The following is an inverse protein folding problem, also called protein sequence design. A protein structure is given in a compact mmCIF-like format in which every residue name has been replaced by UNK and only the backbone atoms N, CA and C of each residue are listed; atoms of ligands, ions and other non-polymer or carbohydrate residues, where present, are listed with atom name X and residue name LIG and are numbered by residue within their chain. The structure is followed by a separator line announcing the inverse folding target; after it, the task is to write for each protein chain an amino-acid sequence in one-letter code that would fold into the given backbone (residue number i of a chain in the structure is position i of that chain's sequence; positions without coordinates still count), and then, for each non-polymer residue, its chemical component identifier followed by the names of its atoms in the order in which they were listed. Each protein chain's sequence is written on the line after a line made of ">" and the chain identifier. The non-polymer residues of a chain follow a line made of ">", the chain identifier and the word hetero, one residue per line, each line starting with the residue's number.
data_IF_411753380077
#
_entry.id   IF_411753380077
#
_cell.length_a   1.000
_cell.length_b   1.000
_cell.length_c   1.000
_cell.angle_alpha   90.00
_cell.angle_beta   90.00
_cell.angle_gamma   90.00
#
_symmetry.space_group_name_H-M   'P 1'
#
loop_
_entity.id
_entity.type
_entity.pdbx_description
1 polymer ?
#
# COMPACT_ATOMS: atom_id res chain seq x y z
N UNK A 1 24.23 -2.16 18.55
CA UNK A 1 23.07 -1.30 19.41
C UNK A 1 22.23 -0.94 18.87
N UNK A 2 21.11 -0.90 18.79
CA UNK A 2 19.99 0.03 18.27
C UNK A 2 18.84 -0.75 18.06
N UNK A 3 18.22 -1.77 18.89
CA UNK A 3 17.55 -2.53 18.89
C UNK A 3 16.30 -1.55 19.05
N UNK A 4 16.01 -1.10 20.04
CA UNK A 4 15.29 -0.35 20.74
C UNK A 4 14.24 0.73 19.64
N UNK A 5 14.79 1.04 18.67
CA UNK A 5 14.48 2.08 17.76
C UNK A 5 13.57 1.16 16.43
N UNK A 6 14.00 -0.10 16.58
CA UNK A 6 13.05 -0.48 15.31
C UNK A 6 12.18 -1.60 15.68
N UNK A 7 11.49 -1.37 17.06
CA UNK A 7 10.29 -2.19 17.43
C UNK A 7 8.96 -1.13 18.13
N UNK A 8 8.90 -0.12 18.07
CA UNK A 8 8.40 1.07 18.27
C UNK A 8 7.83 0.82 20.27
N UNK A 9 8.77 0.16 20.67
CA UNK A 9 8.63 -0.52 22.57
C UNK A 9 8.46 0.74 23.26
N UNK A 10 9.39 2.13 22.89
CA UNK A 10 9.31 3.31 22.85
C UNK A 10 8.59 4.56 23.24
N UNK A 11 7.69 3.95 21.95
CA UNK A 11 6.57 4.94 21.32
C UNK A 11 5.67 4.96 22.70
N UNK A 12 5.46 5.32 23.77
CA UNK A 12 4.48 5.80 24.84
C UNK A 12 3.83 6.84 24.83
N UNK A 13 2.28 6.91 25.09
CA UNK A 13 1.71 8.63 25.39
C UNK A 13 2.08 8.87 25.43
N UNK A 14 3.14 9.21 26.44
CA UNK A 14 4.13 10.49 27.12
C UNK A 14 4.48 11.05 26.08
N UNK A 15 5.36 10.31 25.20
CA UNK A 15 6.31 10.35 24.29
C UNK A 15 5.40 11.25 22.76
N UNK A 16 3.95 10.65 22.80
CA UNK A 16 3.64 11.10 21.84
C UNK A 16 2.85 12.69 21.72
N UNK A 17 2.38 12.52 23.05
CA UNK A 17 2.12 13.75 23.87
C UNK A 17 3.31 15.47 23.29
N UNK A 18 4.18 14.63 23.99
CA UNK A 18 4.98 15.79 23.83
C UNK A 18 5.93 16.07 22.62
N UNK A 19 5.68 15.30 21.89
CA UNK A 19 6.22 15.03 19.93
C UNK A 19 4.77 16.29 19.84
N UNK A 20 3.38 15.74 19.83
CA UNK A 20 2.31 16.99 19.50
C UNK A 20 2.76 18.14 20.01
N UNK A 21 2.60 18.21 21.11
CA UNK A 21 3.37 19.53 22.16
C UNK A 21 4.26 20.35 21.49
N UNK A 22 5.87 19.54 20.99
CA UNK A 22 6.30 20.53 20.42
C UNK A 22 6.34 20.51 18.73
N UNK A 23 5.40 19.76 18.18
CA UNK A 23 4.67 20.56 17.10
C UNK A 23 3.73 21.46 17.04
N UNK A 24 3.56 21.92 18.34
CA UNK A 24 2.33 23.28 18.67
C UNK A 24 1.10 23.00 18.47
N UNK A 25 0.78 21.34 18.91
CA UNK A 25 -0.55 20.71 19.33
C UNK A 25 -0.64 20.41 20.31
N UNK A 26 -1.84 20.50 21.24
CA UNK A 26 -2.10 20.26 22.17
C UNK A 26 -3.21 18.96 21.99
N UNK A 27 -2.89 17.81 22.74
CA UNK A 27 -3.96 16.89 22.97
C UNK A 27 -5.06 17.03 24.24
N UNK A 28 -6.48 17.51 24.01
CA UNK A 28 -7.18 17.41 25.01
C UNK A 28 -7.96 16.42 25.14
N UNK A 29 -7.92 15.23 24.77
CA UNK A 29 -9.07 14.16 24.63
C UNK A 29 -8.25 12.95 23.50
N UNK A 30 -9.00 11.98 23.75
CA UNK A 30 -8.26 10.64 23.16
C UNK A 30 -7.13 10.13 23.04
N UNK A 31 -5.94 10.05 22.15
CA UNK A 31 -4.78 9.63 21.99
C UNK A 31 -5.60 7.73 21.42
N UNK A 32 -6.14 7.50 21.16
CA UNK A 32 -7.06 6.30 20.39
C UNK A 32 -5.92 5.48 19.33
N UNK A 33 -5.61 4.76 19.46
CA UNK A 33 -4.35 4.26 18.47
C UNK A 33 -5.55 3.41 17.55
N UNK A 34 -4.99 3.34 16.20
CA UNK A 34 -5.86 2.70 14.89
C UNK A 34 -5.26 1.77 14.31
N UNK A 35 -5.99 0.75 13.81
CA UNK A 35 -4.93 -0.40 13.47
C UNK A 35 -4.24 -0.03 11.83
N UNK A 36 -2.96 0.16 12.96
CA UNK A 36 -1.72 0.26 11.72
C UNK A 36 -1.05 -0.32 11.82
N UNK A 37 -0.10 -1.21 11.05
CA UNK A 37 0.45 -2.48 10.98
C UNK A 37 1.93 -1.82 10.86
N UNK A 38 1.80 -1.59 10.06
CA UNK A 38 3.17 -0.58 9.39
C UNK A 38 3.76 0.60 10.50
N UNK A 39 2.84 1.61 10.45
CA UNK A 39 2.93 2.82 11.51
C UNK A 39 2.17 2.70 12.69
N UNK A 40 2.74 3.57 13.64
CA UNK A 40 1.82 3.98 14.41
C UNK A 40 1.24 5.14 14.29
N UNK A 41 -0.10 4.80 14.22
CA UNK A 41 -1.70 5.71 14.13
C UNK A 41 -1.99 5.88 15.22
N UNK A 42 -2.47 6.96 15.68
CA UNK A 42 -3.10 7.74 16.92
C UNK A 42 -4.46 8.56 16.47
N UNK A 43 -5.44 8.56 16.95
CA UNK A 43 -6.27 9.72 16.81
C UNK A 43 -6.71 10.10 17.57
N UNK A 44 -6.80 12.03 18.06
CA UNK A 44 -6.63 12.71 19.45
C UNK A 44 -7.94 13.84 18.57
N UNK A 45 -7.97 14.77 19.60
CA UNK A 45 -8.85 15.80 19.70
C UNK A 45 -7.94 16.94 20.41
N UNK A 46 -8.19 18.10 19.72
CA UNK A 46 -7.14 19.66 20.43
C UNK A 46 -8.19 20.18 21.44
N UNK A 47 -7.59 21.41 21.69
CA UNK A 47 -8.39 22.27 22.35
C UNK A 47 -9.24 22.57 21.87
N UNK A 48 -9.23 22.88 20.33
CA UNK A 48 -10.68 23.61 19.95
C UNK A 48 -11.88 22.59 19.07
N UNK A 49 -11.67 21.32 19.55
CA UNK A 49 -12.64 20.29 19.76
C UNK A 49 -12.16 19.37 18.17
N UNK A 50 -11.18 19.91 17.29
CA UNK A 50 -10.73 19.35 16.05
C UNK A 50 -9.92 17.74 16.70
N UNK A 51 -10.42 16.82 15.05
CA UNK A 51 -10.14 15.63 15.45
C UNK A 51 -8.89 15.76 14.61
N UNK A 52 -7.88 15.09 14.99
CA UNK A 52 -6.38 14.83 14.27
C UNK A 52 -6.43 13.04 14.43
N UNK A 53 -5.30 12.64 13.16
CA UNK A 53 -5.01 11.80 13.12
C UNK A 53 -3.21 11.74 13.38
N UNK A 54 -2.21 11.41 14.33
CA UNK A 54 -0.65 11.63 14.22
C UNK A 54 -0.07 9.94 13.59
N UNK A 55 0.71 10.37 12.59
CA UNK A 55 0.96 9.14 12.39
C UNK A 55 2.97 8.61 12.37
N UNK A 56 3.06 7.69 13.15
CA UNK A 56 4.41 7.85 13.49
C UNK A 56 5.22 7.12 12.36
N UNK A 57 5.91 7.32 11.76
CA UNK A 57 6.95 6.39 10.82
C UNK A 57 7.56 5.56 10.93
N UNK A 58 7.44 4.14 10.45
CA UNK A 58 8.17 3.15 11.39
C UNK A 58 10.17 3.51 10.86
N UNK A 59 10.90 3.84 11.83
CA UNK A 59 12.04 3.70 11.53
C UNK A 59 12.77 2.51 11.06
N UNK A 60 13.86 3.01 9.56
CA UNK A 60 14.63 2.59 8.67
C UNK A 60 14.12 1.72 7.77
N UNK A 61 12.13 1.99 7.78
CA UNK A 61 11.57 2.11 6.36
C UNK A 61 11.42 2.58 5.54
N UNK A 62 11.27 4.35 6.03
CA UNK A 62 11.55 5.11 4.91
C UNK A 62 12.56 6.36 5.20
N UNK A 63 13.37 7.04 4.45
CA UNK A 63 14.13 8.37 4.49
C UNK A 63 13.41 9.51 4.59
N UNK A 64 13.59 10.42 5.54
CA UNK A 64 12.96 11.51 5.18
C UNK A 64 12.86 12.40 3.70
N UNK A 65 14.02 12.18 3.41
CA UNK A 65 13.36 12.09 1.49
C UNK A 65 12.51 11.64 0.91
N UNK A 66 12.44 10.34 1.40
CA UNK A 66 11.24 9.27 0.87
C UNK A 66 9.79 10.11 1.24
N UNK A 67 9.49 10.38 2.44
CA UNK A 67 8.36 11.04 3.12
C UNK A 67 8.36 12.07 3.29
N UNK A 68 9.04 13.00 2.58
CA UNK A 68 8.85 14.30 1.99
C UNK A 68 8.44 14.22 0.45
N UNK A 69 8.60 13.42 -0.18
CA UNK A 69 8.38 12.95 -1.81
C UNK A 69 6.58 12.32 -1.59
N UNK A 70 6.33 11.96 -0.60
CA UNK A 70 4.70 11.40 -0.32
C UNK A 70 4.02 12.32 0.03
N UNK A 71 4.52 13.65 0.98
CA UNK A 71 4.06 14.45 1.18
C UNK A 71 3.35 15.68 0.72
N UNK A 72 4.73 15.97 -0.52
CA UNK A 72 4.86 16.73 -1.55
C UNK A 72 3.23 16.14 -2.51
N UNK A 73 3.67 14.87 -2.52
CA UNK A 73 2.21 14.02 -3.88
C UNK A 73 1.16 14.53 -2.73
N UNK A 74 0.46 14.10 -2.13
CA UNK A 74 -0.31 14.62 -1.06
C UNK A 74 -0.50 15.56 -1.26
N UNK A 75 -0.01 16.91 -1.33
CA UNK A 75 -0.44 18.14 -1.59
C UNK A 75 -0.72 18.55 -2.59
N UNK A 76 0.31 17.90 -3.61
CA UNK A 76 -0.11 18.31 -5.40
C UNK A 76 -1.91 17.49 -5.58
N UNK A 77 -2.10 16.61 -5.19
CA UNK A 77 -3.24 15.84 -5.32
C UNK A 77 -4.34 16.43 -4.26
N UNK A 78 -4.29 16.87 -3.23
CA UNK A 78 -5.39 17.76 -2.56
C UNK A 78 -5.33 19.22 -3.20
N UNK A 79 -3.87 19.74 -3.86
CA UNK A 79 -4.56 21.13 -4.55
C UNK A 79 -5.26 20.95 -6.03
N UNK A 80 -4.79 20.05 -6.76
CA UNK A 80 -5.36 19.09 -7.99
C UNK A 80 -7.06 18.44 -7.38
N UNK A 81 -7.82 18.82 -6.12
CA UNK A 81 -8.68 18.57 -5.82
C UNK A 81 -9.24 17.14 -6.12
N UNK A 82 -7.98 16.11 -5.72
CA UNK A 82 -8.06 15.05 -5.73
C UNK A 82 -8.77 14.75 -3.88
N UNK A 83 -9.63 13.60 -3.49
CA UNK A 83 -9.61 13.44 -2.15
C UNK A 83 -9.13 12.58 -1.82
N UNK A 84 -8.05 13.25 -1.29
CA UNK A 84 -6.96 12.42 -0.40
C UNK A 84 -6.66 13.17 0.92
N UNK A 85 -6.39 12.85 2.22
CA UNK A 85 -5.70 13.50 3.54
C UNK A 85 -3.79 14.01 2.89
N UNK A 86 -4.24 15.22 2.50
CA UNK A 86 -2.66 15.79 3.27
C UNK A 86 -2.18 16.03 4.07
N UNK A 87 -0.92 16.10 4.32
CA UNK A 87 -0.69 16.42 6.06
C UNK A 87 -0.49 18.23 6.72
N UNK A 88 -1.08 17.90 7.39
CA UNK A 88 -1.01 19.90 8.03
C UNK A 88 0.56 19.86 8.29
N UNK A 89 0.86 21.49 7.68
CA UNK A 89 2.08 22.25 7.70
C UNK A 89 1.83 22.91 9.27
N UNK A 90 3.06 22.45 9.98
CA UNK A 90 3.07 22.45 11.43
C UNK A 90 4.60 23.45 11.77
N UNK A 91 4.39 24.27 12.27
CA UNK A 91 5.78 25.53 12.43
C UNK A 91 6.69 24.97 10.77
N UNK A 92 5.81 25.43 10.24
CA UNK A 92 6.32 25.92 8.58
C UNK A 92 6.81 24.15 7.78
N UNK A 93 6.31 23.04 8.53
CA UNK A 93 7.10 21.65 7.98
C UNK A 93 6.04 20.92 8.19
N UNK A 94 5.65 19.67 6.86
CA UNK A 94 5.09 18.46 7.20
C UNK A 94 5.34 17.22 8.00
N UNK A 95 6.58 17.24 7.88
CA UNK A 95 7.59 15.76 8.71
C UNK A 95 7.81 16.38 10.08
N UNK A 96 7.62 15.67 10.85
CA UNK A 96 8.60 16.29 12.37
C UNK A 96 9.23 14.88 12.97
N UNK A 97 10.69 15.36 13.60
CA UNK A 97 11.56 14.35 14.47
C UNK A 97 10.92 14.52 15.81
N UNK A 98 11.34 13.74 16.82
CA UNK A 98 11.04 13.98 17.97
C UNK A 98 11.52 12.22 18.60
N UNK A 99 12.63 12.76 19.14
CA UNK A 99 13.37 11.08 20.18
C UNK A 99 13.57 10.08 19.30
N UNK A 100 13.87 10.38 18.21
CA UNK A 100 14.33 9.43 16.70
C UNK A 100 13.28 9.16 16.11
N UNK A 101 12.04 9.27 16.50
CA UNK A 101 10.43 8.67 15.47
C UNK A 101 10.39 10.23 14.46
N UNK A 102 10.01 10.49 13.58
CA UNK A 102 9.54 11.03 12.38
C UNK A 102 7.78 10.55 12.37
N UNK A 103 6.99 11.52 12.08
CA UNK A 103 6.21 11.65 12.44
C UNK A 103 5.54 12.72 11.63
N UNK A 104 4.10 12.95 11.32
CA UNK A 104 3.14 13.63 10.55
C UNK A 104 1.78 13.76 11.34
N UNK A 105 0.71 14.48 10.66
CA UNK A 105 -0.07 15.04 11.65
C UNK A 105 -1.22 15.17 10.32
N UNK A 106 -2.23 14.65 10.21
CA UNK A 106 -3.10 14.54 9.42
C UNK A 106 -4.73 15.12 9.73
N UNK A 107 -5.34 15.84 8.88
CA UNK A 107 -6.42 15.79 9.49
C UNK A 107 -7.62 14.33 9.83
N UNK A 108 -8.49 14.55 10.68
CA UNK A 108 -9.31 13.84 10.87
C UNK A 108 -10.34 13.38 9.85
N UNK A 109 -10.32 12.39 9.28
CA UNK A 109 -11.52 12.48 7.95
C UNK A 109 -12.19 10.73 8.65
N UNK A 110 -13.41 11.07 8.67
CA UNK A 110 -14.87 9.96 8.45
C UNK A 110 -15.04 9.61 7.34
N UNK A 111 -15.57 8.59 7.24
CA UNK A 111 -16.06 7.63 6.50
C UNK A 111 -16.82 6.24 6.45
N UNK A 112 -17.54 6.08 6.03
CA UNK A 112 -18.05 4.24 5.66
C UNK A 112 -17.01 3.86 4.78
N UNK A 113 -16.89 2.63 4.73
CA UNK A 113 -15.70 1.70 3.53
C UNK A 113 -16.96 1.70 2.83
N UNK A 114 -15.76 1.80 1.56
CA UNK A 114 -16.21 1.69 0.35
C UNK A 114 -16.67 0.31 0.00
N UNK A 115 -17.94 0.51 -0.93
CA UNK A 115 -18.67 -1.03 -0.92
C UNK A 115 -18.63 -1.36 -2.45
N UNK A 116 -17.94 -2.64 -2.72
CA UNK A 116 -17.21 -2.87 -3.88
C UNK A 116 -18.31 -3.48 -4.99
N UNK A 117 -19.97 -3.80 -4.29
CA UNK A 117 -20.32 -4.29 -5.40
C UNK A 117 -21.72 -2.66 -5.98
N UNK A 118 -20.88 -1.27 -5.63
CA UNK A 118 -21.56 -0.69 -5.95
C UNK A 118 -21.09 0.12 -7.51
N UNK A 119 -22.20 0.18 -8.34
CA UNK A 119 -21.02 0.38 -9.36
C UNK A 119 -20.70 1.61 -10.00
N UNK A 120 -21.61 2.62 -8.99
CA UNK A 120 -21.97 3.98 -8.69
C UNK A 120 -20.50 4.22 -8.45
N UNK A 121 -20.46 3.92 -7.26
CA UNK A 121 -19.04 4.12 -6.54
C UNK A 121 -17.97 3.77 -7.47
N UNK A 122 -18.30 2.33 -7.70
CA UNK A 122 -16.39 1.94 -8.55
C UNK A 122 -16.45 3.30 -9.57
N UNK A 123 -17.36 4.14 -10.64
CA UNK A 123 -17.52 4.62 -11.04
C UNK A 123 -16.80 6.07 -10.50
N UNK A 124 -16.97 6.41 -9.22
CA UNK A 124 -16.55 7.77 -8.85
C UNK A 124 -15.24 7.28 -8.74
N UNK A 125 -14.63 6.35 -8.23
CA UNK A 125 -13.22 5.42 -7.52
C UNK A 125 -12.50 5.88 -8.94
N UNK A 126 -13.09 5.54 -10.37
CA UNK A 126 -12.51 5.04 -11.48
C UNK A 126 -11.73 6.94 -11.94
N UNK A 127 -13.13 7.59 -11.75
CA UNK A 127 -12.48 9.15 -12.20
C UNK A 127 -11.66 9.60 -11.55
N UNK A 128 -11.33 9.33 -10.36
CA UNK A 128 -10.42 10.09 -9.40
C UNK A 128 -8.91 9.13 -9.60
N UNK A 129 -8.89 7.97 -9.87
CA UNK A 129 -8.18 7.50 -9.95
C UNK A 129 -7.40 7.79 -11.26
N UNK A 130 -8.13 8.16 -12.23
CA UNK A 130 -8.06 9.29 -13.22
C UNK A 130 -6.81 10.01 -13.14
N UNK A 131 -7.50 11.12 -12.31
CA UNK A 131 -7.41 12.34 -11.52
C UNK A 131 -5.95 12.34 -10.88
N UNK A 132 -5.60 11.01 -10.14
CA UNK A 132 -4.40 10.45 -9.02
C UNK A 132 -3.75 10.89 -10.10
N UNK A 133 -3.15 9.86 -11.15
CA UNK A 133 -2.42 9.30 -12.23
C UNK A 133 -2.52 10.75 -13.66
N UNK A 134 -3.44 11.54 -13.60
CA UNK A 134 -2.97 13.09 -14.05
C UNK A 134 -1.98 13.42 -13.58
N UNK A 135 -2.37 14.26 -12.19
CA UNK A 135 -1.28 14.83 -11.08
C UNK A 135 0.08 13.59 -11.00
N UNK A 136 0.13 12.15 -11.37
CA UNK A 136 0.96 11.52 -10.85
C UNK A 136 1.67 11.50 -12.64
N UNK A 137 1.32 11.74 -13.01
CA UNK A 137 1.59 12.21 -14.35
C UNK A 137 2.65 13.32 -14.96
N UNK A 138 2.68 14.13 -14.13
CA UNK A 138 3.21 15.44 -13.65
C UNK A 138 4.84 15.45 -14.00
N UNK A 139 5.27 14.49 -13.17
CA UNK A 139 6.60 14.66 -12.22
C UNK A 139 6.78 12.85 -11.76
N UNK A 140 7.95 12.23 -11.97
CA UNK A 140 8.04 10.73 -11.04
C UNK A 140 8.78 11.42 -9.67
N UNK A 141 8.56 10.30 -8.83
CA UNK A 141 9.64 10.76 -7.49
C UNK A 141 11.03 10.56 -8.07
N UNK A 142 11.42 11.12 -7.31
CA UNK A 142 13.48 10.72 -7.41
C UNK A 142 13.81 9.67 -6.52
N UNK A 143 13.20 9.79 -5.51
CA UNK A 143 13.91 8.61 -4.16
C UNK A 143 13.40 7.49 -3.40
N UNK A 144 11.94 7.84 -3.75
CA UNK A 144 10.69 6.97 -3.55
C UNK A 144 10.77 5.09 -4.76
N UNK A 145 10.65 4.22 -3.91
CA UNK A 145 10.86 3.33 -4.92
C UNK A 145 9.98 3.35 -6.13
N UNK A 146 10.97 2.67 -7.48
CA UNK A 146 9.87 2.25 -8.12
C UNK A 146 9.48 0.40 -8.54
N UNK A 147 8.34 0.70 -8.76
CA UNK A 147 7.95 -1.03 -8.62
C UNK A 147 8.52 -2.05 -9.92
N UNK A 148 9.15 -3.11 -8.75
CA UNK A 148 10.03 -3.99 -9.83
C UNK A 148 10.66 -5.15 -8.78
N UNK A 149 11.21 -6.00 -9.88
CA UNK A 149 11.44 -7.33 -9.18
C UNK A 149 12.45 -7.69 -7.93
N UNK A 150 13.26 -6.60 -8.09
CA UNK A 150 14.26 -6.39 -6.92
C UNK A 150 13.74 -6.39 -5.63
N UNK A 151 13.01 -5.21 -5.57
CA UNK A 151 11.93 -5.22 -3.98
C UNK A 151 11.06 -6.18 -3.74
N UNK A 152 10.37 -6.42 -4.80
CA UNK A 152 9.07 -7.43 -4.65
C UNK A 152 9.53 -9.08 -4.75
N UNK A 153 10.70 -9.64 -5.46
CA UNK A 153 10.23 -11.02 -5.55
C UNK A 153 12.13 -11.29 -4.92
N UNK A 154 13.22 -10.59 -5.27
CA UNK A 154 14.38 -10.68 -5.15
C UNK A 154 15.09 -11.15 -3.64
N UNK A 155 14.70 -9.59 -3.16
CA UNK A 155 14.61 -9.12 -1.71
C UNK A 155 14.54 -9.92 -0.23
N UNK A 156 12.47 -9.78 -1.53
CA UNK A 156 11.74 -11.61 -0.49
C UNK A 156 11.99 -12.86 -0.39
N UNK A 157 12.79 -13.08 -1.33
CA UNK A 157 13.29 -14.72 -1.57
C UNK A 157 14.70 -14.81 -0.66
N UNK A 158 15.51 -14.00 -1.02
CA UNK A 158 16.73 -13.71 -0.43
C UNK A 158 16.37 -14.11 1.05
N UNK A 159 15.29 -13.19 1.84
CA UNK A 159 15.05 -13.48 3.06
C UNK A 159 14.34 -14.19 3.61
N UNK A 160 13.60 -14.79 2.79
CA UNK A 160 12.44 -16.47 3.13
C UNK A 160 13.44 -17.40 3.01
N UNK A 161 14.26 -17.46 1.94
CA UNK A 161 15.46 -18.95 2.44
C UNK A 161 16.30 -19.03 3.71
N UNK A 162 16.04 -17.54 4.38
CA UNK A 162 17.10 -18.11 5.62
C UNK A 162 16.25 -17.80 6.79
N UNK A 163 14.64 -17.77 6.09
CA UNK A 163 13.13 -17.15 7.49
C UNK A 163 13.15 -18.44 8.25
N UNK A 164 13.25 -18.09 9.79
CA UNK A 164 12.99 -19.35 10.75
C UNK A 164 11.50 -20.05 10.77
N UNK A 165 10.68 -19.02 10.37
CA UNK A 165 9.60 -19.34 10.76
C UNK A 165 9.01 -20.62 9.52
N UNK A 166 9.80 -20.53 7.93
CA UNK A 166 9.14 -21.51 7.54
C UNK A 166 9.58 -23.33 7.96
N UNK A 167 8.59 -23.93 7.88
CA UNK A 167 8.84 -24.81 8.88
C UNK A 167 9.87 -26.40 7.87
N UNK A 168 11.01 -26.68 8.56
CA UNK A 168 12.19 -27.53 8.02
C UNK A 168 11.70 -28.67 6.92
N UNK A 169 10.66 -29.21 6.93
CA UNK A 169 9.81 -29.65 6.04
C UNK A 169 9.14 -29.47 4.75
N UNK A 170 8.73 -28.01 4.99
CA UNK A 170 8.23 -27.38 4.05
C UNK A 170 9.20 -26.68 3.20
N UNK A 171 10.22 -26.44 4.26
CA UNK A 171 11.27 -25.02 3.37
C UNK A 171 11.55 -25.68 1.58
N UNK A 172 11.94 -26.70 1.26
CA UNK A 172 12.59 -26.71 0.35
C UNK A 172 11.51 -26.87 -0.98
N UNK A 173 10.40 -27.41 -1.01
CA UNK A 173 8.81 -27.48 -1.85
C UNK A 173 8.52 -25.74 -1.62
N UNK A 174 8.36 -25.35 -0.62
CA UNK A 174 8.17 -23.62 -0.68
C UNK A 174 9.00 -22.97 -1.36
N UNK A 175 10.30 -22.90 -0.95
CA UNK A 175 11.30 -22.40 -1.49
C UNK A 175 11.41 -22.51 -3.17
N UNK A 176 11.38 -23.71 -3.63
CA UNK A 176 11.25 -24.36 -5.16
C UNK A 176 9.67 -23.68 -5.68
N UNK A 177 8.78 -23.60 -5.48
CA UNK A 177 7.62 -23.21 -6.04
C UNK A 177 7.59 -21.39 -5.81
N UNK A 178 8.00 -20.89 -4.71
CA UNK A 178 8.62 -19.45 -4.77
C UNK A 178 9.08 -19.19 -5.96
N UNK A 179 10.53 -19.94 -6.25
CA UNK A 179 11.89 -19.71 -7.23
C UNK A 179 10.85 -20.27 -8.86
N UNK A 180 10.30 -20.83 -8.79
CA UNK A 180 9.33 -20.99 -10.28
C UNK A 180 8.43 -20.19 -10.48
N UNK A 181 7.43 -19.58 -9.61
CA UNK A 181 6.66 -18.59 -9.80
C UNK A 181 7.72 -17.50 -10.01
N UNK A 182 8.53 -17.12 -9.53
CA UNK A 182 9.65 -15.43 -9.83
C UNK A 182 10.13 -16.13 -11.45
N UNK A 183 11.01 -17.23 -11.90
CA UNK A 183 11.07 -17.53 -13.11
C UNK A 183 9.93 -16.77 -14.09
N UNK A 184 8.46 -17.46 -13.73
CA UNK A 184 7.31 -16.95 -14.69
C UNK A 184 7.06 -15.64 -14.57
N UNK A 185 7.52 -14.93 -13.27
CA UNK A 185 6.82 -13.34 -13.43
C UNK A 185 7.97 -12.42 -14.48
N UNK A 186 9.40 -12.86 -14.16
CA UNK A 186 10.32 -12.52 -15.13
C UNK A 186 10.06 -12.34 -15.96
N UNK A 187 9.51 -13.63 -17.02
CA UNK A 187 9.26 -13.66 -18.49
C UNK A 187 8.22 -12.80 -18.80
N UNK A 188 7.21 -12.89 -17.95
CA UNK A 188 5.91 -11.84 -18.33
C UNK A 188 6.22 -10.59 -18.12
N UNK A 189 7.58 -9.78 -17.09
CA UNK A 189 7.41 -8.37 -16.23
C UNK A 189 7.91 -7.83 -17.71
N UNK A 190 7.81 -6.54 -17.75
CA UNK A 190 8.08 -5.13 -19.30
C UNK A 190 7.98 -4.23 -18.19
N UNK A 191 8.74 -3.65 -18.59
CA UNK A 191 9.44 -2.04 -18.26
C UNK A 191 8.96 -1.00 -19.36
N UNK A 192 8.48 -1.36 -20.14
CA UNK A 192 8.03 -0.19 -21.19
C UNK A 192 6.57 -0.22 -21.20
N UNK A 193 6.28 0.69 -20.12
CA UNK A 193 4.99 1.15 -19.55
C UNK A 193 5.37 2.95 -18.80
N UNK A 194 3.96 3.75 -19.26
CA UNK A 194 4.50 4.99 -18.68
C UNK A 194 4.27 5.34 -17.43
N UNK A 195 5.66 5.50 -16.58
CA UNK A 195 5.70 5.04 -14.98
C UNK A 195 4.96 6.83 -14.49
N UNK A 196 4.48 6.19 -13.42
CA UNK A 196 3.18 7.42 -12.62
C UNK A 196 3.68 7.32 -11.11
N UNK A 197 3.75 8.44 -10.37
CA UNK A 197 3.59 8.67 -9.07
C UNK A 197 1.90 8.41 -8.85
N UNK A 198 1.92 6.48 -8.17
CA UNK A 198 0.99 5.68 -7.62
C UNK A 198 0.51 6.10 -6.37
N UNK A 199 -0.50 5.61 -5.77
CA UNK A 199 -1.10 5.59 -4.49
C UNK A 199 -0.26 4.02 -4.33
N UNK A 200 -0.15 3.05 -4.92
CA UNK A 200 0.83 2.31 -4.69
C UNK A 200 -0.26 0.90 -3.83
N UNK A 201 -0.91 1.06 -3.16
CA UNK A 201 -1.24 0.55 -2.56
C UNK A 201 -2.91 0.60 -2.71
N UNK A 202 -3.73 0.96 -3.62
CA UNK A 202 -5.17 1.31 -3.97
C UNK A 202 -6.09 -0.28 -3.84
N UNK A 203 -6.73 -0.36 -2.76
CA UNK A 203 -7.37 -1.75 -2.53
C UNK A 203 -8.69 -0.78 -1.88
N UNK A 204 -10.20 -2.03 -1.72
CA UNK A 204 -11.19 -1.30 -0.96
C UNK A 204 -10.65 -0.67 0.33
N UNK A 205 -9.79 -1.59 1.07
CA UNK A 205 -9.75 -1.39 2.56
C UNK A 205 -9.24 0.27 2.69
N UNK A 206 -8.56 0.64 2.07
CA UNK A 206 -7.91 2.42 1.56
C UNK A 206 -8.89 3.11 1.24
N UNK A 207 -10.15 2.68 1.11
CA UNK A 207 -11.13 4.00 0.70
C UNK A 207 -11.88 3.98 1.22
N UNK A 208 -12.06 5.40 1.94
CA UNK A 208 -13.13 6.14 2.39
C UNK A 208 -14.51 6.14 1.58
N UNK A 209 -15.82 6.13 2.19
CA UNK A 209 -16.78 6.81 1.61
C UNK A 209 -17.48 7.89 2.61
N UNK A 210 -17.57 9.24 1.77
CA UNK A 210 -18.56 9.91 2.26
C UNK A 210 -18.43 11.07 1.38
N UNK A 211 -19.46 11.11 1.04
CA UNK A 211 -20.18 12.12 -0.56
C UNK A 211 -19.88 11.96 -1.68
N UNK A 212 -18.65 10.88 -1.81
CA UNK A 212 -17.51 10.45 -3.21
C UNK A 212 -16.58 9.60 -1.83
N UNK A 213 -15.80 9.23 -2.86
CA UNK A 213 -14.55 8.27 -2.52
C UNK A 213 -13.30 9.39 -1.98
N UNK A 214 -12.47 8.78 -0.66
CA UNK A 214 -11.81 9.47 0.01
C UNK A 214 -10.36 8.52 0.14
N UNK A 215 -9.50 8.59 -0.81
CA UNK A 215 -8.37 7.69 -0.83
C UNK A 215 -7.24 8.07 0.61
N UNK A 216 -7.38 7.13 1.06
CA UNK A 216 -5.94 7.26 2.61
C UNK A 216 -4.99 6.49 2.74
N UNK A 217 -3.88 6.67 3.26
CA UNK A 217 -2.38 5.89 3.00
C UNK A 217 -1.65 5.88 2.55
N UNK A 218 -1.37 6.88 1.42
CA UNK A 218 -0.13 6.64 0.50
C UNK A 218 1.19 6.69 1.06
N UNK A 219 1.64 6.15 2.48
CA UNK A 219 2.42 5.46 2.93
C UNK A 219 3.39 4.68 1.50
N UNK A 220 2.61 3.73 0.75
CA UNK A 220 3.08 3.10 -0.07
C UNK A 220 2.92 3.35 -1.56
N UNK A 221 3.18 4.79 -1.14
CA UNK A 221 3.22 5.38 -3.07
C UNK A 221 4.56 5.51 -3.70
N UNK A 222 4.75 5.41 -4.64
CA UNK A 222 5.65 4.80 -5.81
C UNK A 222 5.64 4.79 -6.98
N UNK A 223 6.26 4.67 -7.71
CA UNK A 223 6.77 5.36 -9.02
C UNK A 223 6.36 3.56 -9.85
N UNK A 224 4.95 3.37 -10.76
CA UNK A 224 4.85 2.07 -10.94
C UNK A 224 3.95 2.33 -12.73
N UNK A 225 3.23 1.43 -13.07
CA UNK A 225 2.42 1.36 -14.26
C UNK A 225 0.62 1.67 -13.85
N UNK A 226 -0.07 2.35 -14.00
CA UNK A 226 -1.16 2.63 -13.59
C UNK A 226 -1.95 1.49 -13.34
N UNK A 227 -2.13 0.66 -13.86
CA UNK A 227 -3.12 -1.20 -13.23
C UNK A 227 -2.86 -1.52 -12.29
N UNK A 228 -1.51 -0.91 -11.54
CA UNK A 228 -1.47 -1.41 -10.19
C UNK A 228 -2.28 -0.33 -8.85
N UNK A 229 -3.12 0.55 -9.59
CA UNK A 229 -3.83 1.37 -8.48
C UNK A 229 -5.72 1.07 -8.91
N UNK A 230 -5.54 0.19 -10.03
CA UNK A 230 -6.69 -0.75 -10.74
C UNK A 230 -7.01 -2.08 -10.11
N UNK A 231 -6.15 -3.17 -10.19
CA UNK A 231 -6.45 -4.61 -10.46
C UNK A 231 -7.01 -4.76 -9.01
N UNK A 232 -6.46 -4.62 -8.07
CA UNK A 232 -6.39 -4.93 -6.73
C UNK A 232 -8.44 -4.07 -6.40
N UNK A 233 -8.95 -3.72 -7.16
CA UNK A 233 -10.95 -2.92 -7.34
C UNK A 233 -11.27 -3.85 -7.93
N UNK A 234 -10.98 -5.04 -8.78
CA UNK A 234 -11.93 -6.05 -9.63
C UNK A 234 -11.75 -7.22 -8.58
N UNK A 235 -13.21 -8.03 -8.98
CA UNK A 235 -13.43 -9.27 -8.29
C UNK A 235 -14.52 -9.63 -8.66
N UNK A 236 -14.56 -11.09 -8.31
CA UNK A 236 -15.98 -11.87 -8.78
C UNK A 236 -15.44 -13.13 -9.85
N UNK A 237 -16.32 -13.23 -10.67
CA UNK A 237 -16.28 -13.92 -12.28
C UNK A 237 -15.21 -13.26 -13.36
N UNK A 238 -14.52 -13.65 -14.17
CA UNK A 238 -14.46 -13.31 -15.20
C UNK A 238 -14.85 -12.18 -16.01
N UNK A 239 -16.08 -12.57 -16.26
CA UNK A 239 -17.46 -11.64 -16.20
C UNK A 239 -17.56 -10.15 -15.66
N UNK A 240 -17.81 -10.74 -14.80
CA UNK A 240 -17.73 -9.71 -13.56
C UNK A 240 -16.89 -8.73 -13.31
N UNK A 241 -15.46 -8.86 -13.24
CA UNK A 241 -14.34 -7.99 -13.52
C UNK A 241 -13.89 -7.75 -14.73
N UNK A 242 -14.32 -7.98 -15.98
CA UNK A 242 -14.15 -7.25 -17.21
C UNK A 242 -15.35 -5.86 -17.18
N UNK A 243 -16.19 -6.39 -16.45
CA UNK A 243 -17.81 -5.14 -16.41
C UNK A 243 -17.44 -4.11 -15.95
N UNK A 244 -16.68 -4.18 -14.35
CA UNK A 244 -16.14 -3.53 -13.45
C UNK A 244 -14.99 -2.69 -13.90
N UNK A 245 -13.92 -3.59 -15.06
CA UNK A 245 -12.82 -2.79 -15.75
C UNK A 245 -13.17 -1.79 -16.64
N UNK A 246 -14.77 -2.34 -17.57
CA UNK A 246 -15.22 -1.54 -18.21
C UNK A 246 -15.66 -0.33 -17.50
N UNK A 247 -16.44 -0.35 -16.77
CA UNK A 247 -16.82 0.73 -15.83
C UNK A 247 -15.65 1.87 -15.19
N UNK A 248 -14.64 1.29 -14.47
CA UNK A 248 -13.96 1.92 -14.17
C UNK A 248 -13.16 2.61 -15.17
N UNK A 249 -12.38 1.82 -16.28
CA UNK A 249 -11.58 2.72 -17.17
C UNK A 249 -12.33 3.79 -18.20
N UNK A 250 -13.94 3.98 -18.34
CA UNK A 250 -14.56 4.79 -18.72
C UNK A 250 -14.27 6.08 -17.86
N UNK A 251 -14.47 5.69 -16.84
CA UNK A 251 -14.71 7.15 -15.72
C UNK A 251 -13.13 7.43 -15.87
N UNK A 252 -12.13 6.75 -15.55
CA UNK A 252 -10.75 6.90 -15.62
C UNK A 252 -10.50 7.85 -16.89
N UNK A 253 -10.81 7.79 -18.10
CA UNK A 253 -10.59 7.80 -19.10
C UNK A 253 -10.87 9.14 -19.32
N UNK A 254 -12.02 9.89 -18.26
CA UNK A 254 -12.00 11.63 -18.32
C UNK A 254 -10.85 11.90 -18.10
N UNK A 255 -10.12 11.93 -17.14
CA UNK A 255 -8.86 12.60 -16.78
C UNK A 255 -7.60 11.92 -17.24
N UNK A 256 -7.53 10.67 -17.88
CA UNK A 256 -6.13 10.13 -17.86
C UNK A 256 -5.84 8.90 -18.67
N UNK A 257 -5.27 8.55 -19.80
CA UNK A 257 -5.46 7.74 -21.00
C UNK A 257 -5.15 6.44 -20.08
N UNK A 258 -5.58 5.52 -20.59
CA UNK A 258 -4.88 4.28 -20.27
C UNK A 258 -4.36 3.14 -20.88
N UNK A 259 -3.26 2.72 -20.65
CA UNK A 259 -2.48 1.68 -22.14
C UNK A 259 -2.88 0.13 -21.63
N UNK A 260 -4.15 -0.30 -22.47
CA UNK A 260 -4.55 -1.51 -22.51
C UNK A 260 -3.27 -3.04 -22.00
N UNK A 261 -2.69 -3.06 -22.79
CA UNK A 261 -1.46 -4.06 -22.61
C UNK A 261 -0.98 -4.08 -21.24
N UNK A 262 -1.04 -2.87 -20.10
CA UNK A 262 -0.92 -3.29 -18.85
C UNK A 262 -1.88 -3.75 -17.87
N UNK A 263 -3.15 -4.84 -19.14
CA UNK A 263 -3.78 -5.37 -18.49
C UNK A 263 -2.65 -6.85 -18.03
N UNK A 264 -2.02 -7.39 -18.99
CA UNK A 264 -1.07 -8.18 -18.91
C UNK A 264 -0.20 -8.28 -17.31
N UNK A 265 -0.19 -7.18 -16.93
CA UNK A 265 0.69 -6.96 -15.72
C UNK A 265 -0.14 -7.61 -14.45
N UNK A 266 -1.51 -7.85 -14.49
CA UNK A 266 -1.96 -7.73 -13.41
C UNK A 266 -1.46 -8.90 -12.34
N UNK A 267 -1.52 -10.25 -13.27
CA UNK A 267 -0.98 -11.53 -12.52
C UNK A 267 0.08 -11.07 -12.21
N UNK A 268 1.18 -10.69 -12.83
CA UNK A 268 2.42 -9.99 -12.71
C UNK A 268 2.62 -9.63 -11.16
N UNK A 269 2.07 -8.88 -10.70
CA UNK A 269 2.13 -7.56 -10.26
C UNK A 269 0.76 -8.26 -8.96
N UNK A 270 0.03 -8.98 -8.98
CA UNK A 270 -0.40 -9.94 -7.80
C UNK A 270 0.57 -11.24 -7.24
N UNK A 271 1.20 -11.63 -8.11
CA UNK A 271 2.42 -12.56 -8.06
C UNK A 271 3.42 -11.92 -6.77
N UNK A 272 4.03 -10.67 -7.56
CA UNK A 272 5.02 -9.91 -7.07
C UNK A 272 4.35 -9.30 -5.11
N UNK A 273 2.81 -9.08 -5.34
CA UNK A 273 2.82 -8.79 -4.03
C UNK A 273 2.39 -9.82 -3.12
N UNK A 274 2.07 -10.91 -3.16
CA UNK A 274 1.97 -12.49 -2.67
C UNK A 274 3.24 -12.74 -2.02
N UNK A 275 4.35 -12.67 -2.93
CA UNK A 275 6.01 -12.18 -2.19
C UNK A 275 6.28 -11.69 -1.72
N UNK A 276 6.07 -10.49 -1.57
CA UNK A 276 6.50 -9.38 -1.06
C UNK A 276 5.99 -9.41 0.11
N UNK A 277 4.56 -9.83 0.48
CA UNK A 277 4.00 -9.42 1.73
C UNK A 277 4.39 -11.09 2.65
N UNK A 278 4.79 -12.00 2.44
CA UNK A 278 5.01 -12.61 2.97
C UNK A 278 6.52 -12.73 3.92
N UNK A 279 7.29 -11.63 2.67
CA UNK A 279 8.85 -10.77 3.59
C UNK A 279 8.07 -10.21 4.46
N UNK A 280 7.51 -9.07 4.07
CA UNK A 280 7.13 -8.09 4.92
C UNK A 280 6.77 -8.17 6.44
N UNK A 281 6.07 -9.50 6.13
CA UNK A 281 5.47 -9.82 8.03
C UNK A 281 7.05 -10.47 8.07
N UNK A 282 7.69 -11.30 7.86
CA UNK A 282 8.57 -11.68 8.40
C UNK A 282 9.56 -11.11 8.84
N UNK A 283 10.01 -9.65 8.32
CA UNK A 283 10.80 -8.76 8.66
C UNK A 283 10.58 -8.03 10.26
N UNK A 284 9.15 -7.97 10.02
CA UNK A 284 8.36 -7.17 11.19
C UNK A 284 8.15 -8.34 12.27
N UNK A 285 8.99 -9.44 12.42
CA UNK A 285 8.39 -10.80 13.22
C UNK A 285 8.93 -10.46 14.49
N UNK A 286 9.46 -9.42 15.21
CA UNK A 286 9.88 -9.22 15.86
C UNK A 286 9.08 -8.01 16.90
N UNK A 287 8.30 -7.47 16.10
CA UNK A 287 7.32 -6.86 16.51
C UNK A 287 6.05 -7.40 17.06
N UNK A 288 5.84 -6.91 18.52
CA UNK A 288 4.89 -8.08 19.26
C UNK A 288 3.28 -7.72 18.56
N UNK A 289 2.89 -7.09 17.74
CA UNK A 289 1.83 -6.34 16.87
C UNK A 289 2.04 -7.67 15.91
N UNK A 290 3.06 -8.24 15.31
CA UNK A 290 3.14 -9.09 14.02
C UNK A 290 2.62 -10.58 14.82
N UNK A 291 3.36 -11.44 15.70
CA UNK A 291 2.67 -12.69 15.67
C UNK A 291 1.39 -12.81 16.70
N UNK A 292 0.94 -11.42 16.84
CA UNK A 292 -0.60 -11.38 17.40
C UNK A 292 -1.18 -11.17 16.00
N UNK A 293 -1.41 -10.66 15.44
CA UNK A 293 -2.07 -10.61 14.42
C UNK A 293 -2.00 -11.62 13.32
N UNK A 294 -0.39 -12.32 12.80
CA UNK A 294 -0.36 -13.04 11.89
C UNK A 294 -0.20 -14.48 12.50
N UNK A 295 -0.34 -15.35 13.70
CA UNK A 295 -0.06 -16.21 14.37
C UNK A 295 0.21 -17.33 13.48
N UNK A 296 -0.55 -17.35 11.92
CA UNK A 296 -0.55 -18.64 11.59
C UNK A 296 0.78 -18.53 10.32
N UNK A 297 1.47 -17.50 10.43
CA UNK A 297 2.92 -17.54 10.11
C UNK A 297 3.87 -18.63 10.36
N UNK A 298 3.36 -19.22 11.90
CA UNK A 298 3.97 -20.13 12.19
C UNK A 298 4.10 -21.89 12.52
N UNK A 299 2.75 -21.69 12.02
CA UNK A 299 2.03 -23.14 11.16
C UNK A 299 2.01 -23.76 9.73
N UNK A 300 2.72 -25.01 9.90
CA UNK A 300 2.97 -25.53 8.56
C UNK A 300 2.34 -25.96 7.79
N UNK A 301 1.04 -25.66 8.52
CA UNK A 301 -0.17 -25.98 7.22
C UNK A 301 -0.57 -24.36 6.10
N UNK A 302 -0.20 -23.64 7.08
CA UNK A 302 -0.17 -22.59 6.25
C UNK A 302 0.88 -22.59 5.04
N UNK A 303 2.12 -22.93 5.55
CA UNK A 303 3.39 -22.88 4.16
C UNK A 303 2.49 -23.67 3.34
N UNK A 304 2.24 -24.98 3.74
CA UNK A 304 1.78 -26.22 2.42
C UNK A 304 0.74 -25.35 1.61
N UNK A 305 -0.21 -24.64 2.36
CA UNK A 305 -1.22 -24.03 1.54
C UNK A 305 -0.75 -23.00 0.49
N UNK A 306 0.60 -22.16 1.24
CA UNK A 306 0.63 -21.04 0.80
C UNK A 306 1.58 -21.57 -0.61
N UNK A 307 2.37 -22.96 -0.40
CA UNK A 307 3.28 -23.44 -1.67
C UNK A 307 2.22 -23.93 -2.65
N UNK A 308 0.86 -24.17 -2.50
CA UNK A 308 -0.40 -24.35 -3.14
C UNK A 308 -0.35 -22.43 -4.46
N UNK A 309 -0.96 -21.90 -3.52
CA UNK A 309 -1.20 -20.58 -4.35
C UNK A 309 -0.23 -20.30 -4.97
N UNK A 310 1.23 -20.83 -4.98
CA UNK A 310 2.49 -19.80 -5.78
C UNK A 310 2.34 -21.24 -7.21
N UNK A 311 2.04 -22.65 -6.78
CA UNK A 311 2.09 -22.98 -7.60
C UNK A 311 1.01 -22.65 -8.72
N UNK A 312 0.05 -22.62 -8.08
CA UNK A 312 -1.54 -22.19 -8.66
C UNK A 312 -1.07 -21.21 -9.60
N UNK A 313 -0.48 -19.81 -9.27
CA UNK A 313 -0.24 -18.21 -9.44
C UNK A 313 0.04 -18.32 -10.93
N UNK A 314 1.44 -19.36 -10.94
CA UNK A 314 2.38 -19.95 -11.44
C UNK A 314 1.32 -20.33 -13.08
N UNK A 315 0.34 -20.75 -12.96
CA UNK A 315 -0.43 -21.41 -13.74
C UNK A 315 -1.58 -20.14 -14.51
N UNK A 316 -2.14 -19.14 -13.60
CA UNK A 316 -2.72 -17.84 -13.76
C UNK A 316 -1.64 -17.24 -14.59
N UNK A 317 -0.84 -16.97 -14.65
CA UNK A 317 0.29 -15.89 -15.14
C UNK A 317 0.33 -17.19 -16.54
N UNK A 318 0.10 -17.88 -16.96
CA UNK A 318 0.54 -18.43 -18.01
C UNK A 318 -0.95 -18.05 -18.95
N UNK A 319 -2.17 -18.45 -18.69
CA UNK A 319 -3.39 -18.27 -18.71
C UNK A 319 -3.67 -16.75 -19.71
N UNK A 320 -4.50 -16.40 -21.12
CA UNK A 320 -4.29 -15.20 -21.61
C UNK A 320 -5.00 -14.49 -20.79
N UNK A 321 -4.40 -12.50 -20.69
CA UNK A 321 -4.64 -12.01 -19.83
C UNK A 321 -6.00 -11.79 -19.49
N UNK A 322 -6.65 -10.62 -18.70
CA UNK A 322 -8.03 -10.29 -18.91
C UNK A 322 -7.81 -9.16 -19.96
N UNK A 323 -8.78 -9.04 -20.54
CA UNK A 323 -9.05 -8.19 -21.73
C UNK A 323 -10.38 -7.64 -21.98
N UNK A 324 -10.44 -6.86 -22.57
CA UNK A 324 -11.75 -5.70 -22.40
C UNK A 324 -12.70 -6.15 -23.88
N UNK A 325 -11.84 -6.87 -24.64
CA UNK A 325 -12.93 -7.37 -25.83
C UNK A 325 -12.89 -8.87 -26.04
N UNK A 326 -13.51 -9.75 -25.76
CA UNK A 326 -13.52 -11.04 -26.14
C UNK A 326 -12.64 -11.69 -27.18
N UNK A 327 -11.69 -12.17 -27.29
CA UNK A 327 -11.03 -13.04 -28.55
C UNK A 327 -12.48 -14.12 -29.29
N UNK A 328 -12.94 -13.47 -30.39
CA UNK A 328 -13.54 -14.13 -31.22
C UNK A 328 -12.67 -15.29 -31.72
#
# INVERSE_FOLDING_TARGET
>A
MNSSVFNFQTLFPELIMDALLNAGLRVDSGLTALNSYENRVYQFTDEERKRYVVKFYRPERWTEAQILEEHVFAQELAEDEVPVVAPLTLNGRTLHLYEGFHFAVFPSVGGRQYEMDNEEQLEWVGRFLGRIHQTGSKCSFSVRPTIGLNEYLYEPYQLLQHCPLIPKMQRNTFLQATSGLIDIVESYWRTDWHSLRLHGDCHPGNILWRDGPLFVDLDDARNGPAIQDLWMLLHGERQEQRRQLDILLEAYSEFAEFQGDQLALIEPLRAMRQVYYLAWVARRWEDPAFPRNFPWMTDADFWLKQTSIFTEQAKLLQDPPLQLMPMY
#
